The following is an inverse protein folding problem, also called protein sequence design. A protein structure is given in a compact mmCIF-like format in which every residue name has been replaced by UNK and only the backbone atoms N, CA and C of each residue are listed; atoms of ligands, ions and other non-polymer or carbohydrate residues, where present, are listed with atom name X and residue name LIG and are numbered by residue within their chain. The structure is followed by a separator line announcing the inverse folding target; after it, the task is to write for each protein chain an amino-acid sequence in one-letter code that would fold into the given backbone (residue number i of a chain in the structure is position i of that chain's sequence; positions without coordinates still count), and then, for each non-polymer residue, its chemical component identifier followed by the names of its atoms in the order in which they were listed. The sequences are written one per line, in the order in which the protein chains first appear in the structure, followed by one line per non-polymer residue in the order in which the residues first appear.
data_IF_643100142962
#
_entry.id   IF_643100142962
#
_cell.length_a   1.000
_cell.length_b   1.000
_cell.length_c   1.000
_cell.angle_alpha   90.00
_cell.angle_beta   90.00
_cell.angle_gamma   90.00
#
_symmetry.space_group_name_H-M   'P 1'
#
loop_
_entity.id
_entity.type
_entity.pdbx_description
1 polymer ?
#
# COMPACT_ATOMS: atom_id res chain seq x y z
N UNK A 1 -5.85 -13.72 -2.37
CA UNK A 1 -6.91 -12.89 -1.28
C UNK A 1 -6.06 -12.53 0.23
N UNK A 2 -5.81 -11.80 0.32
CA UNK A 2 -5.46 -11.58 2.20
C UNK A 2 -6.42 -11.78 2.70
N UNK A 3 -6.70 -12.67 3.23
CA UNK A 3 -7.78 -13.50 4.20
C UNK A 3 -7.47 -12.26 5.85
N UNK A 4 -8.10 -12.44 6.56
CA UNK A 4 -7.67 -12.26 7.91
C UNK A 4 -6.79 -12.25 9.03
N UNK A 5 -6.85 -13.99 8.85
CA UNK A 5 -5.53 -14.54 8.95
C UNK A 5 -3.80 -13.79 8.62
N UNK A 6 -4.22 -13.61 7.41
CA UNK A 6 -2.82 -12.90 6.78
C UNK A 6 -2.91 -11.45 7.41
N UNK A 7 -3.99 -10.66 7.60
CA UNK A 7 -3.92 -9.41 7.93
C UNK A 7 -3.40 -9.38 9.57
N UNK A 8 -3.85 -10.12 10.28
CA UNK A 8 -3.04 -9.93 12.02
C UNK A 8 -1.50 -10.54 11.33
N UNK A 9 -0.91 -11.30 10.72
CA UNK A 9 0.17 -11.98 10.40
C UNK A 9 0.97 -10.37 10.39
N UNK A 10 0.33 -9.94 9.38
CA UNK A 10 0.84 -8.65 8.57
C UNK A 10 1.08 -7.89 9.93
N UNK A 11 -0.11 -7.49 10.39
CA UNK A 11 -0.27 -6.07 11.37
C UNK A 11 0.99 -6.84 12.38
N UNK A 12 1.36 -7.90 12.85
CA UNK A 12 2.09 -8.22 13.99
C UNK A 12 3.73 -8.04 13.40
N UNK A 13 4.01 -8.51 12.00
CA UNK A 13 5.41 -7.88 11.21
C UNK A 13 5.71 -6.28 11.41
N UNK A 14 4.37 -5.33 11.50
CA UNK A 14 4.74 -4.16 10.99
C UNK A 14 4.06 -3.63 12.41
N UNK A 15 4.30 -4.41 13.57
CA UNK A 15 4.10 -3.55 14.94
C UNK A 15 2.93 -2.93 15.45
N UNK A 16 1.57 -3.38 14.83
CA UNK A 16 0.63 -2.63 14.25
C UNK A 16 -0.25 -3.45 15.72
N UNK A 17 -0.31 -4.50 16.12
CA UNK A 17 -1.44 -5.07 16.70
C UNK A 17 -2.53 -5.15 17.79
N UNK A 18 -1.84 -3.70 18.48
CA UNK A 18 -2.13 -3.09 19.59
C UNK A 18 -3.23 -2.26 19.21
N UNK A 19 -2.93 -1.85 18.14
CA UNK A 19 -4.04 -0.33 17.26
C UNK A 19 -5.11 -1.13 16.57
N UNK A 20 -6.28 -0.26 16.89
CA UNK A 20 -7.80 -0.24 15.95
C UNK A 20 -7.47 -0.42 14.58
N UNK A 21 -7.57 -1.00 13.69
CA UNK A 21 -7.30 -1.53 12.47
C UNK A 21 -8.83 -1.25 11.86
N UNK A 22 -9.39 -0.45 10.65
CA UNK A 22 -9.83 -1.13 9.83
C UNK A 22 -9.47 -1.56 8.66
N UNK A 23 -9.16 -2.86 8.22
CA UNK A 23 -7.81 -3.51 6.81
C UNK A 23 -9.07 -4.11 6.14
N UNK A 24 -8.85 -3.95 4.63
CA UNK A 24 -9.69 -4.31 3.22
C UNK A 24 -8.59 -4.13 2.25
N UNK A 25 -9.10 -4.40 1.03
CA UNK A 25 -8.28 -3.97 -0.31
C UNK A 25 -9.52 -2.85 -0.56
N UNK A 26 -8.71 -2.23 -1.40
CA UNK A 26 -9.11 -0.86 -2.26
C UNK A 26 -9.07 -1.04 -3.68
N UNK A 27 -10.09 -0.38 -4.57
CA UNK A 27 -10.39 0.03 -6.04
C UNK A 27 -11.16 1.09 -6.15
N UNK A 28 -10.67 1.49 -7.36
CA UNK A 28 -11.10 2.30 -8.12
C UNK A 28 -11.47 2.14 -9.20
N UNK A 29 -12.54 2.29 -9.90
CA UNK A 29 -12.68 1.56 -11.07
C UNK A 29 -13.54 2.83 -12.03
N UNK A 30 -12.63 3.28 -13.36
CA UNK A 30 -13.22 4.29 -14.51
C UNK A 30 -14.49 3.85 -14.63
N UNK A 31 -15.17 4.59 -15.16
CA UNK A 31 -16.52 4.05 -15.96
C UNK A 31 -16.13 4.50 -17.46
N UNK A 32 -16.81 3.72 -18.30
CA UNK A 32 -16.28 3.59 -19.68
C UNK A 32 -16.26 4.80 -20.03
N UNK A 33 -15.52 5.53 -20.82
CA UNK A 33 -15.05 6.90 -21.36
C UNK A 33 -14.97 7.61 -20.28
N UNK A 34 -14.43 7.75 -18.97
CA UNK A 34 -13.68 8.59 -18.21
C UNK A 34 -12.56 8.99 -18.78
N UNK A 35 -12.15 10.40 -18.68
CA UNK A 35 -10.51 10.50 -18.66
C UNK A 35 -10.01 10.49 -17.14
N UNK A 36 -9.25 10.10 -16.89
CA UNK A 36 -8.72 9.79 -15.32
C UNK A 36 -7.86 8.19 -15.37
N UNK A 37 -7.05 7.81 -13.73
CA UNK A 37 -6.70 6.84 -13.35
C UNK A 37 -7.52 6.10 -12.88
N UNK A 38 -7.81 4.76 -13.04
CA UNK A 38 -8.06 3.87 -12.18
C UNK A 38 -6.87 3.66 -10.94
N UNK A 39 -7.48 3.13 -9.91
CA UNK A 39 -6.11 2.30 -9.27
C UNK A 39 -6.84 1.07 -8.28
N UNK A 40 -5.80 0.14 -7.61
CA UNK A 40 -6.33 -1.09 -7.13
C UNK A 40 -5.03 -0.70 -6.03
N UNK A 41 -5.16 -1.35 -4.91
CA UNK A 41 -4.39 -1.22 -3.86
C UNK A 41 -4.37 -2.26 -3.07
N UNK A 42 -3.79 -3.51 -2.97
CA UNK A 42 -3.75 -4.99 -2.36
C UNK A 42 -4.04 -4.99 -0.92
N UNK A 43 -4.06 -4.01 -0.42
CA UNK A 43 -5.02 -3.63 1.44
C UNK A 43 -4.09 -2.76 2.13
N UNK A 44 -5.29 -1.98 2.41
CA UNK A 44 -5.11 -0.67 3.17
C UNK A 44 -5.31 -1.16 5.08
N UNK A 45 -4.60 -0.38 5.49
CA UNK A 45 -4.86 -0.04 7.05
C UNK A 45 -5.34 1.34 7.60
N UNK A 46 -6.34 1.04 7.85
CA UNK A 46 -7.10 2.62 8.53
C UNK A 46 -6.41 2.58 9.80
N UNK A 47 -6.00 3.28 10.67
CA UNK A 47 -5.48 3.32 11.58
C UNK A 47 -6.32 4.19 12.82
N UNK A 48 -6.49 4.02 13.37
CA UNK A 48 -7.30 5.25 14.84
C UNK A 48 -6.57 5.60 15.06
N UNK A 49 -5.14 5.61 15.34
CA UNK A 49 -4.31 6.63 15.66
C UNK A 49 -3.56 7.58 14.36
N UNK A 50 -5.11 7.88 13.33
CA UNK A 50 -4.08 9.14 12.38
C UNK A 50 -3.41 8.49 10.96
N UNK A 51 -3.22 7.23 11.23
CA UNK A 51 -2.47 6.89 9.85
C UNK A 51 -3.37 5.77 9.17
N UNK A 52 -2.66 5.84 7.57
CA UNK A 52 -3.54 4.74 7.09
C UNK A 52 -2.26 4.23 5.77
N UNK A 53 -1.99 3.38 5.94
CA UNK A 53 -0.86 2.18 5.39
C UNK A 53 -1.59 1.59 4.35
N UNK A 54 -1.13 2.26 3.03
CA UNK A 54 -1.18 1.45 1.63
C UNK A 54 -0.26 0.31 1.28
N UNK A 55 -0.67 -0.74 1.62
CA UNK A 55 -0.10 -2.19 1.31
C UNK A 55 -0.11 -2.27 -0.51
N UNK A 56 1.22 -2.94 -0.87
CA UNK A 56 1.26 -3.41 -1.78
C UNK A 56 2.36 -4.50 -1.74
N UNK A 57 1.79 -5.80 -2.17
CA UNK A 57 2.35 -7.36 -2.32
C UNK A 57 2.74 -7.64 -2.91
N UNK A 58 4.06 -8.30 -3.11
CA UNK A 58 5.10 -8.70 -4.22
C UNK A 58 5.52 -10.10 -3.86
N UNK A 59 5.11 -11.04 -4.83
CA UNK A 59 5.41 -12.49 -4.77
C UNK A 59 6.30 -12.56 -5.63
N UNK A 60 7.53 -12.65 -5.41
CA UNK A 60 8.93 -12.92 -6.43
C UNK A 60 9.39 -14.16 -5.95
N UNK A 61 9.62 -15.47 -6.93
CA UNK A 61 10.65 -15.92 -6.27
C UNK A 61 12.31 -15.62 -6.39
N UNK A 62 12.87 -14.79 -7.01
CA UNK A 62 13.86 -13.54 -6.81
C UNK A 62 13.35 -12.41 -6.05
N UNK A 63 14.67 -11.60 -5.52
CA UNK A 63 14.74 -10.20 -4.95
C UNK A 63 14.09 -9.56 -5.64
N UNK A 64 13.01 -8.65 -5.44
CA UNK A 64 12.38 -7.72 -5.86
C UNK A 64 13.06 -6.17 -5.24
N UNK A 65 13.52 -5.98 -7.11
CA UNK A 65 14.06 -4.69 -7.32
C UNK A 65 13.04 -3.53 -7.69
N UNK A 66 13.26 -2.36 -6.23
CA UNK A 66 12.26 -1.84 -6.70
C UNK A 66 12.54 -0.57 -7.63
N UNK A 67 11.71 -0.41 -8.96
CA UNK A 67 11.98 0.41 -10.00
C UNK A 67 11.33 1.47 -9.82
N UNK A 68 12.19 2.94 -11.02
CA UNK A 68 11.33 4.07 -10.42
C UNK A 68 9.78 4.32 -11.28
N UNK A 69 9.35 3.34 -12.26
CA UNK A 69 8.28 3.47 -12.61
C UNK A 69 7.50 2.57 -11.40
N UNK A 70 7.97 1.52 -10.77
CA UNK A 70 6.95 1.13 -9.99
C UNK A 70 6.73 2.27 -8.29
N UNK A 71 7.61 3.40 -8.60
CA UNK A 71 7.41 4.33 -7.29
C UNK A 71 6.41 5.46 -8.13
N UNK A 72 6.43 5.13 -9.45
CA UNK A 72 5.49 6.39 -9.88
C UNK A 72 4.00 5.18 -10.09
N UNK A 73 3.71 4.61 -10.06
CA UNK A 73 2.50 3.91 -10.17
C UNK A 73 2.22 4.16 -8.51
N UNK A 74 3.37 3.63 -7.82
CA UNK A 74 2.34 4.05 -6.21
C UNK A 74 1.94 5.47 -5.75
N UNK A 75 2.80 6.31 -6.31
CA UNK A 75 2.51 7.89 -6.31
C UNK A 75 1.20 8.04 -7.09
N UNK A 76 1.06 7.78 -7.91
CA UNK A 76 -0.47 7.92 -9.12
C UNK A 76 -1.28 6.93 -8.00
N UNK A 77 -1.31 5.70 -7.43
CA UNK A 77 -2.30 5.14 -6.54
C UNK A 77 -2.63 5.82 -5.65
N UNK A 78 -1.54 6.69 -4.72
CA UNK A 78 -2.00 7.37 -3.54
C UNK A 78 -2.62 8.25 -3.99
N UNK A 79 -2.56 9.53 -4.97
CA UNK A 79 -3.33 10.28 -5.57
C UNK A 79 -4.12 10.08 -5.36
N UNK A 80 -4.85 9.11 -6.26
CA UNK A 80 -6.14 8.55 -6.59
C UNK A 80 -6.87 8.28 -5.19
N UNK A 81 -5.88 7.59 -4.79
CA UNK A 81 -6.68 6.47 -3.60
C UNK A 81 -6.82 8.43 -2.31
N UNK A 82 -6.00 9.14 -2.49
CA UNK A 82 -6.34 10.84 -1.67
C UNK A 82 -7.47 11.55 -2.04
N UNK A 83 -7.66 11.51 -3.37
CA UNK A 83 -9.16 12.36 -4.24
C UNK A 83 -10.33 11.60 -3.83
N UNK A 84 -10.56 9.91 -3.97
CA UNK A 84 -11.19 9.17 -4.05
C UNK A 84 -11.87 9.46 -1.87
N UNK A 85 -11.11 9.19 -1.36
CA UNK A 85 -11.39 8.45 -0.63
C UNK A 85 -11.40 9.90 0.83
N UNK A 86 -10.55 11.58 0.39
CA UNK A 86 -10.64 12.05 0.81
C UNK A 86 -9.79 11.86 1.96
N UNK A 87 -8.93 11.11 3.04
CA UNK A 87 -8.65 10.74 4.28
C UNK A 87 -7.81 12.31 4.67
N UNK A 88 -8.53 12.31 6.06
CA UNK A 88 -7.70 13.13 7.07
C UNK A 88 -6.56 12.74 7.45
N UNK A 89 -6.10 11.80 7.49
CA UNK A 89 -4.72 10.52 8.12
C UNK A 89 -3.61 10.83 7.58
N UNK A 90 -2.40 10.62 7.44
CA UNK A 90 -1.15 10.33 7.14
C UNK A 90 -1.33 9.51 6.14
N UNK A 91 -0.20 9.34 5.17
CA UNK A 91 -0.66 8.36 4.34
C UNK A 91 0.69 7.81 4.33
N UNK A 92 1.04 6.43 4.41
CA UNK A 92 2.44 5.78 4.20
C UNK A 92 1.88 4.63 3.61
N UNK A 93 3.33 4.60 2.45
CA UNK A 93 3.64 2.99 1.82
C UNK A 93 4.26 1.77 2.48
N UNK A 94 3.50 0.41 2.18
CA UNK A 94 4.41 -0.06 2.75
C UNK A 94 4.41 -1.44 1.57
N UNK A 95 5.33 -1.86 1.25
CA UNK A 95 6.03 -2.82 0.51
C UNK A 95 6.21 -4.36 1.01
N UNK A 96 5.09 -5.24 1.16
CA UNK A 96 4.97 -6.74 1.33
C UNK A 96 5.78 -7.54 0.46
N UNK A 97 6.85 -7.74 0.82
CA UNK A 97 7.32 -8.70 -0.45
C UNK A 97 7.66 -10.21 -0.04
N UNK A 98 7.38 -11.51 -0.06
CA UNK A 98 7.48 -12.44 -0.34
C UNK A 98 9.07 -13.03 -0.01
N UNK A 99 9.97 -12.67 -0.77
CA UNK A 99 11.32 -12.57 -0.52
C UNK A 99 11.47 -10.79 -0.09
N UNK A 100 13.09 -11.08 0.35
CA UNK A 100 13.91 -9.71 0.65
C UNK A 100 13.77 -8.97 -0.51
N UNK A 101 13.32 -7.65 -0.30
CA UNK A 101 13.23 -6.84 -1.58
C UNK A 101 14.30 -6.05 -1.53
N UNK A 102 15.84 -5.95 -2.69
CA UNK A 102 16.64 -5.47 -2.84
C UNK A 102 16.59 -4.30 -2.51
N UNK A 103 17.67 -3.77 -0.95
CA UNK A 103 17.85 -2.35 -1.06
C UNK A 103 18.63 -1.40 -1.89
N UNK A 104 17.87 -0.11 -2.29
CA UNK A 104 18.17 0.45 -3.41
C UNK A 104 17.78 1.89 -3.16
N UNK A 105 18.27 2.91 -3.92
CA UNK A 105 17.96 4.27 -3.66
C UNK A 105 15.86 4.74 -3.86
N UNK A 106 15.40 3.79 -4.56
CA UNK A 106 13.86 4.15 -4.53
C UNK A 106 13.31 3.70 -3.59
N UNK A 107 13.88 2.37 -2.91
CA UNK A 107 13.59 1.70 -1.78
C UNK A 107 13.55 3.01 -0.54
N UNK A 108 14.34 3.15 0.04
CA UNK A 108 15.10 4.38 0.70
C UNK A 108 14.35 5.65 0.55
N UNK A 109 13.83 6.61 -0.51
CA UNK A 109 13.01 7.18 -0.63
C UNK A 109 11.44 6.92 -0.63
N UNK A 110 10.86 5.67 -0.63
CA UNK A 110 9.47 5.37 0.14
C UNK A 110 9.29 5.39 1.71
N UNK A 111 10.68 5.37 2.38
CA UNK A 111 11.07 4.66 3.89
C UNK A 111 10.34 6.08 4.30
N UNK A 112 11.38 7.67 3.40
CA UNK A 112 11.70 8.57 4.41
C UNK A 112 10.43 10.31 4.08
N UNK A 113 9.35 9.66 3.66
CA UNK A 113 8.59 10.75 3.13
C UNK A 113 7.41 11.23 4.62
#
# INVERSE_FOLDING_TARGET
MVCFKHANKIRRKLNIEYIAVICGDWQYQLEKNSKGNGAQIDLVFDREDGCTMLCEIKYNDKLYVVTKEFVEQLKRKKAVYREKKRPKKQIFWVLIAANRASENQYLKNMVYQ
#
